data_IF_530763502823
#
_entry.id   IF_530763502823
#
_cell.length_a   1.000
_cell.length_b   1.000
_cell.length_c   1.000
_cell.angle_alpha   90.00
_cell.angle_beta   90.00
_cell.angle_gamma   90.00
#
_symmetry.space_group_name_H-M   'P 1'
#
loop_
_entity.id
_entity.type
_entity.pdbx_description
1 polymer ?
#
# COMPACT_ATOMS: atom_id res chain seq x y z
N UNK A 1 -9.37 -28.26 40.43
CA UNK A 1 -9.54 -28.28 39.49
C UNK A 1 -7.90 -27.41 39.19
N UNK A 2 -7.10 -28.73 38.65
CA UNK A 2 -5.61 -27.89 38.38
C UNK A 2 -5.57 -27.51 37.13
N UNK A 3 -5.40 -26.12 37.18
CA UNK A 3 -5.24 -25.19 36.02
C UNK A 3 -3.75 -25.60 35.07
N UNK A 4 -4.12 -26.52 33.43
CA UNK A 4 -3.12 -26.55 33.02
C UNK A 4 -2.20 -25.66 32.34
N UNK A 5 -1.05 -25.34 32.43
CA UNK A 5 0.03 -24.38 31.89
C UNK A 5 0.58 -25.10 30.40
N UNK A 6 -0.12 -24.25 29.57
CA UNK A 6 0.29 -24.71 28.42
C UNK A 6 2.18 -23.91 27.57
N UNK A 7 3.23 -24.53 27.66
CA UNK A 7 4.60 -23.82 27.71
C UNK A 7 4.59 -24.19 26.11
N UNK A 8 5.00 -22.97 25.49
CA UNK A 8 5.07 -23.24 23.82
C UNK A 8 6.81 -23.24 23.99
N UNK A 9 7.19 -23.99 23.28
CA UNK A 9 8.86 -23.76 23.29
C UNK A 9 9.55 -24.30 21.74
N UNK A 10 9.86 -23.14 21.03
CA UNK A 10 10.42 -23.12 20.11
C UNK A 10 11.55 -23.93 19.73
N UNK A 11 11.48 -25.26 19.57
CA UNK A 11 12.25 -26.03 19.32
C UNK A 11 13.05 -25.72 17.44
N UNK A 12 13.95 -25.82 17.01
CA UNK A 12 14.52 -26.61 16.09
C UNK A 12 14.22 -27.97 15.44
N UNK A 13 13.69 -28.07 14.46
CA UNK A 13 13.71 -29.59 13.75
C UNK A 13 14.58 -30.19 13.32
N UNK A 14 14.95 -31.31 14.19
CA UNK A 14 15.60 -32.75 14.74
C UNK A 14 16.46 -33.01 12.92
N UNK A 15 15.61 -32.70 11.78
CA UNK A 15 16.40 -32.37 10.26
C UNK A 15 17.10 -31.35 9.87
N UNK A 16 16.93 -30.62 10.85
CA UNK A 16 17.73 -29.26 10.58
C UNK A 16 19.66 -29.29 11.23
N UNK A 17 19.46 -30.38 11.78
CA UNK A 17 21.22 -30.61 11.92
C UNK A 17 22.10 -30.55 10.95
N UNK A 18 22.96 -29.86 10.54
CA UNK A 18 24.07 -29.75 10.05
C UNK A 18 23.43 -29.30 7.95
N UNK A 19 22.40 -28.68 7.84
CA UNK A 19 22.08 -27.79 6.89
C UNK A 19 22.77 -26.40 6.56
N UNK A 20 23.57 -25.98 5.75
CA UNK A 20 24.01 -24.82 5.24
C UNK A 20 22.42 -24.50 4.75
N UNK A 21 21.80 -22.95 5.73
CA UNK A 21 20.32 -22.78 5.26
C UNK A 21 21.24 -21.34 4.50
N UNK A 22 21.48 -21.65 2.84
CA UNK A 22 21.84 -20.71 2.31
C UNK A 22 20.81 -19.16 2.54
N UNK A 23 21.04 -18.18 3.31
CA UNK A 23 20.22 -17.07 3.04
C UNK A 23 19.43 -16.56 2.01
N UNK A 24 18.40 -16.90 1.65
CA UNK A 24 18.12 -15.87 0.28
C UNK A 24 18.06 -14.98 0.23
N UNK A 25 18.97 -14.39 -1.23
CA UNK A 25 19.21 -12.99 -1.28
C UNK A 25 17.93 -12.30 -1.88
N UNK A 26 16.33 -12.37 -0.53
CA UNK A 26 15.19 -11.98 -1.13
C UNK A 26 15.66 -10.41 -0.46
N UNK A 27 14.88 -9.70 -0.93
CA UNK A 27 15.19 -8.34 -0.44
C UNK A 27 14.12 -8.11 0.53
N UNK A 28 14.66 -7.39 2.07
CA UNK A 28 13.81 -7.28 2.67
C UNK A 28 12.56 -7.07 2.97
N UNK A 29 11.93 -7.13 3.60
CA UNK A 29 10.32 -7.22 3.91
C UNK A 29 10.20 -5.01 3.85
N UNK A 30 11.21 -4.97 4.64
CA UNK A 30 11.39 -3.60 4.88
C UNK A 30 11.30 -2.73 3.83
N UNK A 31 12.30 -2.71 3.07
CA UNK A 31 12.31 -2.04 1.63
C UNK A 31 11.20 -2.72 0.87
N UNK A 32 10.49 -3.61 0.75
CA UNK A 32 9.57 -3.44 -0.41
C UNK A 32 8.60 -3.21 0.61
N UNK A 33 7.96 -3.35 1.74
CA UNK A 33 6.86 -2.55 2.11
C UNK A 33 7.41 -0.62 2.08
N UNK A 34 8.31 -0.03 2.22
CA UNK A 34 8.47 1.37 2.03
C UNK A 34 8.22 1.80 0.93
N UNK A 35 8.80 1.12 -0.42
CA UNK A 35 8.80 1.15 -1.41
C UNK A 35 7.80 1.05 -2.29
N UNK A 36 6.52 0.38 -1.13
CA UNK A 36 4.76 0.54 -1.83
C UNK A 36 4.04 1.36 -1.46
N UNK A 37 4.70 2.06 -0.08
CA UNK A 37 3.98 3.21 0.93
C UNK A 37 3.95 4.45 -0.42
N UNK A 38 5.65 4.22 -0.51
CA UNK A 38 6.16 5.43 -1.18
C UNK A 38 5.21 5.28 -2.83
N UNK A 39 4.96 4.86 -3.55
CA UNK A 39 4.73 4.13 -4.74
C UNK A 39 3.33 4.62 -4.62
N UNK A 40 2.09 4.16 -3.66
CA UNK A 40 0.85 4.93 -3.22
C UNK A 40 1.09 5.88 -3.06
N UNK A 41 1.68 6.78 -2.28
CA UNK A 41 1.83 8.08 -2.06
C UNK A 41 2.07 9.08 -3.24
N UNK A 42 3.16 8.71 -3.89
CA UNK A 42 3.33 9.45 -5.35
C UNK A 42 2.25 9.16 -6.52
N UNK A 43 1.80 8.02 -6.39
CA UNK A 43 0.50 7.70 -7.21
C UNK A 43 -0.70 8.39 -6.62
N UNK A 44 -0.65 8.52 -5.50
CA UNK A 44 -2.41 9.46 -5.10
C UNK A 44 -1.99 10.85 -5.30
N UNK A 45 -1.05 11.13 -5.36
CA UNK A 45 -1.04 12.93 -5.48
C UNK A 45 -0.73 13.08 -6.74
N UNK A 46 0.10 12.17 -7.84
CA UNK A 46 -0.12 12.40 -9.15
C UNK A 46 -1.37 12.41 -9.55
N UNK A 47 -2.07 11.60 -9.52
CA UNK A 47 -3.39 11.57 -9.94
C UNK A 47 -4.32 12.21 -9.42
N UNK A 48 -4.29 13.12 -8.29
CA UNK A 48 -5.50 14.00 -7.28
C UNK A 48 -5.01 15.48 -8.77
N UNK A 49 -3.31 15.82 -8.55
CA UNK A 49 -3.07 17.41 -9.20
C UNK A 49 -3.77 16.97 -10.64
N UNK A 50 -3.80 15.77 -11.52
CA UNK A 50 -4.46 15.43 -13.13
C UNK A 50 -5.74 15.58 -13.20
N UNK A 51 -6.17 15.68 -12.18
CA UNK A 51 -7.58 15.14 -11.71
C UNK A 51 -8.34 16.80 -12.03
N UNK A 52 -7.06 17.74 -10.68
CA UNK A 52 -7.48 18.96 -10.34
C UNK A 52 -7.33 20.04 -11.83
N UNK A 53 -6.51 19.36 -12.34
CA UNK A 53 -5.76 20.43 -13.68
C UNK A 53 -6.73 20.50 -14.83
N UNK A 54 -7.24 18.99 -14.96
CA UNK A 54 -8.72 18.52 -16.03
C UNK A 54 -9.78 19.12 -15.54
N UNK A 55 -10.16 19.59 -14.06
CA UNK A 55 -11.38 20.43 -13.58
C UNK A 55 -10.96 21.46 -14.24
N UNK A 56 -9.67 22.39 -13.71
CA UNK A 56 -9.80 24.08 -14.12
C UNK A 56 -10.02 23.76 -15.72
N UNK A 57 -9.46 22.45 -16.77
CA UNK A 57 -9.61 22.86 -17.89
C UNK A 57 -11.03 22.70 -18.43
N UNK A 58 -11.79 21.80 -17.66
CA UNK A 58 -13.45 22.11 -17.94
C UNK A 58 -13.86 23.31 -17.42
N UNK A 59 -13.73 23.68 -16.85
CA UNK A 59 -14.21 25.40 -15.86
C UNK A 59 -14.10 26.29 -16.97
N UNK A 60 -12.89 26.33 -17.78
CA UNK A 60 -12.15 27.30 -18.20
C UNK A 60 -12.74 27.57 -20.05
N UNK A 61 -13.48 25.86 -20.11
CA UNK A 61 -13.89 25.78 -21.48
C UNK A 61 -15.72 25.90 -21.33
N UNK A 62 -16.24 25.96 -20.35
CA UNK A 62 -17.13 25.75 -19.54
C UNK A 62 -18.08 24.95 -19.60
N UNK A 63 -17.55 23.67 -19.93
CA UNK A 63 -18.00 22.02 -19.75
C UNK A 63 -18.58 21.58 -18.51
N UNK A 64 -20.27 21.83 -18.23
CA UNK A 64 -20.63 21.26 -17.22
C UNK A 64 -20.61 20.41 -16.96
N UNK A 65 -20.94 19.40 -18.24
CA UNK A 65 -20.70 17.73 -17.61
C UNK A 65 -20.01 16.83 -17.59
N UNK A 66 -18.63 17.92 -18.42
CA UNK A 66 -16.94 17.23 -17.93
C UNK A 66 -16.70 17.49 -16.78
N UNK A 67 -17.27 19.02 -16.24
CA UNK A 67 -16.88 18.90 -15.01
C UNK A 67 -17.88 18.10 -13.41
N UNK A 68 -18.83 18.09 -13.96
CA UNK A 68 -19.32 16.92 -13.11
C UNK A 68 -18.83 15.49 -12.66
N UNK A 69 -18.61 14.72 -14.27
CA UNK A 69 -17.98 13.57 -14.11
C UNK A 69 -16.38 13.78 -13.42
N UNK A 70 -15.82 14.65 -13.68
CA UNK A 70 -14.08 14.92 -12.98
C UNK A 70 -14.56 15.08 -11.51
N UNK A 71 -15.30 15.83 -11.41
CA UNK A 71 -15.93 16.05 -9.32
C UNK A 71 -16.54 14.92 -9.32
N UNK A 72 -16.99 13.92 -9.26
CA UNK A 72 -17.67 12.62 -8.95
C UNK A 72 -16.07 11.64 -8.32
N UNK A 73 -15.00 11.87 -9.67
CA UNK A 73 -14.24 10.88 -9.67
C UNK A 73 -12.72 11.58 -8.61
N UNK A 74 -13.08 13.09 -8.62
CA UNK A 74 -12.19 13.68 -7.34
C UNK A 74 -12.47 13.76 -6.14
N UNK A 75 -13.54 12.85 -5.77
CA UNK A 75 -14.50 13.24 -4.21
C UNK A 75 -13.32 11.82 -2.89
N UNK A 76 -13.14 10.74 -3.80
CA UNK A 76 -12.34 9.95 -3.04
C UNK A 76 -11.03 10.81 -2.27
N UNK A 77 -10.62 11.84 -2.88
CA UNK A 77 -9.16 12.17 -2.72
C UNK A 77 -9.64 13.46 -1.69
N UNK A 78 -10.89 13.91 -0.92
CA UNK A 78 -10.91 14.72 -0.39
C UNK A 78 -11.66 14.44 0.97
N UNK A 79 -11.32 12.74 1.15
CA UNK A 79 -11.65 12.01 2.53
C UNK A 79 -10.53 12.45 3.37
N UNK A 80 -9.51 13.38 3.81
CA UNK A 80 -8.84 13.30 4.82
C UNK A 80 -9.61 14.53 5.79
#
# INVERSE_FOLDING_TARGET
MRKQKLIYVLRRDPGFRNREITAKRELSFGIKLASRLLLDELSFQFNKERLDEEINMAIANNDRAEFERLSLKYQPYTWE
#
